data_IF_236010788490
#
_entry.id   IF_236010788490
#
_cell.length_a   1.000
_cell.length_b   1.000
_cell.length_c   1.000
_cell.angle_alpha   90.00
_cell.angle_beta   90.00
_cell.angle_gamma   90.00
#
_symmetry.space_group_name_H-M   'P 1'
#
loop_
_entity.id
_entity.type
_entity.pdbx_description
1 polymer ?
#
# COMPACT_ATOMS: atom_id res chain seq x y z
N UNK A 1 -50.99 17.26 23.62
CA UNK A 1 -50.05 15.96 23.54
C UNK A 1 -49.03 16.80 22.79
N UNK A 2 -48.04 17.98 22.64
CA UNK A 2 -47.48 18.32 21.66
C UNK A 2 -46.12 19.06 22.26
N UNK A 3 -45.58 18.01 23.59
CA UNK A 3 -44.19 18.05 23.75
C UNK A 3 -43.23 17.30 23.85
N UNK A 4 -43.88 16.02 22.72
CA UNK A 4 -43.12 14.62 22.80
C UNK A 4 -42.37 14.69 21.36
N UNK A 5 -43.07 15.08 20.64
CA UNK A 5 -42.77 14.68 18.53
C UNK A 5 -41.50 15.94 18.31
N UNK A 6 -41.66 16.98 19.22
CA UNK A 6 -40.44 17.98 18.73
C UNK A 6 -38.81 17.35 19.31
N UNK A 7 -39.00 16.67 20.76
CA UNK A 7 -37.86 15.57 21.32
C UNK A 7 -37.29 14.88 20.46
N UNK A 8 -37.97 14.02 19.37
CA UNK A 8 -37.90 13.05 18.68
C UNK A 8 -37.40 13.38 17.37
N UNK A 9 -37.84 14.67 16.45
CA UNK A 9 -37.04 15.24 15.57
C UNK A 9 -35.84 15.77 15.46
N UNK A 10 -35.28 16.61 16.66
CA UNK A 10 -33.64 16.92 17.15
C UNK A 10 -33.07 15.43 17.24
N UNK A 11 -33.49 14.25 17.01
CA UNK A 11 -32.39 13.04 17.45
C UNK A 11 -32.42 12.30 16.33
N UNK A 12 -32.70 12.62 15.18
CA UNK A 12 -33.40 11.74 13.99
C UNK A 12 -32.06 12.52 12.92
N UNK A 13 -32.04 13.65 13.32
CA UNK A 13 -30.80 14.69 12.16
C UNK A 13 -29.38 14.65 12.29
N UNK A 14 -29.33 14.45 13.42
CA UNK A 14 -27.40 14.08 14.00
C UNK A 14 -26.81 13.22 13.24
N UNK A 15 -26.85 12.85 12.04
CA UNK A 15 -25.23 12.20 11.45
C UNK A 15 -25.62 12.14 10.35
N UNK A 16 -26.30 12.55 9.40
CA UNK A 16 -26.09 12.40 7.87
C UNK A 16 -25.71 13.98 6.99
N UNK A 17 -24.68 14.15 7.48
CA UNK A 17 -23.74 15.54 6.71
C UNK A 17 -22.63 14.91 6.46
N UNK A 18 -21.94 14.22 5.91
CA UNK A 18 -20.47 14.26 6.06
C UNK A 18 -20.35 15.43 4.49
N UNK A 19 -19.94 16.70 5.56
CA UNK A 19 -19.68 17.79 5.12
C UNK A 19 -19.49 17.73 3.43
N UNK A 20 -19.62 18.89 2.17
CA UNK A 20 -19.30 18.68 1.51
C UNK A 20 -17.51 19.70 1.71
N UNK A 21 -17.35 20.04 2.54
CA UNK A 21 -16.19 20.51 3.20
C UNK A 21 -15.06 19.13 3.51
N UNK A 22 -16.11 18.15 3.76
CA UNK A 22 -15.02 16.90 4.19
C UNK A 22 -14.59 16.01 2.83
N UNK A 23 -15.33 15.96 2.09
CA UNK A 23 -15.31 15.55 0.43
C UNK A 23 -13.97 16.49 0.15
N UNK A 24 -14.76 17.98 0.30
CA UNK A 24 -13.61 18.79 -0.57
C UNK A 24 -12.32 19.24 -0.04
N UNK A 25 -11.98 18.22 1.29
CA UNK A 25 -10.66 18.13 2.27
C UNK A 25 -10.19 16.97 1.76
N UNK A 26 -10.91 15.95 1.46
CA UNK A 26 -10.28 14.64 0.99
C UNK A 26 -10.26 14.93 -0.41
N UNK A 27 -10.56 15.71 -1.63
CA UNK A 27 -10.49 15.97 -3.07
C UNK A 27 -8.90 17.25 -3.21
N UNK A 28 -8.77 17.97 -2.27
CA UNK A 28 -7.80 19.35 -1.89
C UNK A 28 -6.58 18.81 -1.33
N UNK A 29 -6.76 17.70 -0.61
CA UNK A 29 -5.14 16.54 0.34
C UNK A 29 -4.88 16.51 -1.21
N UNK A 30 -4.23 17.45 -2.06
CA UNK A 30 -3.60 17.14 -3.20
C UNK A 30 -2.82 15.86 -3.56
N UNK A 31 -3.07 14.88 -4.02
CA UNK A 31 -2.29 13.30 -4.82
C UNK A 31 -1.57 12.98 -3.31
N UNK A 32 -2.15 12.45 -2.44
CA UNK A 32 -1.50 11.34 -1.80
C UNK A 32 -0.74 10.05 -2.44
N UNK A 33 0.59 10.29 -2.52
CA UNK A 33 1.14 9.62 -3.27
C UNK A 33 1.09 8.12 -3.00
N UNK A 34 0.66 7.11 -3.71
CA UNK A 34 0.47 5.67 -2.96
C UNK A 34 0.99 5.26 -3.72
N UNK A 35 2.55 4.63 -3.03
CA UNK A 35 3.00 3.62 -3.04
C UNK A 35 2.89 2.32 -3.05
N UNK A 36 2.75 1.85 -4.15
CA UNK A 36 2.74 0.09 -4.48
C UNK A 36 3.72 -0.02 -4.00
N UNK A 37 3.35 -1.58 -3.38
CA UNK A 37 5.10 -2.72 -3.36
C UNK A 37 4.33 -4.08 -2.69
N UNK A 38 5.28 -4.63 -4.02
CA UNK A 38 4.91 -5.95 -3.86
C UNK A 38 6.33 -6.91 -2.71
N UNK A 39 5.90 -7.29 -1.95
CA UNK A 39 6.23 -8.53 -1.46
C UNK A 39 6.80 -9.91 -1.60
N UNK A 40 8.04 -10.43 -1.90
CA UNK A 40 8.52 -11.73 -2.03
C UNK A 40 9.39 -12.60 -1.01
N UNK A 41 9.13 -12.91 -0.46
CA UNK A 41 10.02 -14.11 0.40
C UNK A 41 10.11 -15.02 0.00
N UNK A 42 11.21 -15.77 1.13
CA UNK A 42 11.45 -17.16 1.10
C UNK A 42 11.01 -17.63 2.28
N UNK A 43 10.16 -17.10 2.94
CA UNK A 43 9.15 -17.58 4.20
C UNK A 43 7.90 -17.13 4.79
N UNK A 44 6.78 -17.45 4.51
CA UNK A 44 5.63 -16.63 5.09
C UNK A 44 5.71 -15.98 6.21
N UNK A 45 6.65 -15.69 7.46
CA UNK A 45 6.87 -15.05 8.40
C UNK A 45 7.38 -13.69 8.23
N UNK A 46 8.35 -14.05 7.05
CA UNK A 46 9.26 -12.67 6.31
C UNK A 46 8.08 -11.83 6.16
N UNK A 47 7.38 -12.17 4.80
CA UNK A 47 6.01 -11.59 4.36
C UNK A 47 5.61 -10.76 4.98
N UNK A 48 4.65 -10.89 6.38
CA UNK A 48 4.28 -10.44 7.21
C UNK A 48 4.58 -9.56 8.08
N UNK A 49 5.84 -10.12 8.18
CA UNK A 49 7.21 -8.86 9.07
C UNK A 49 7.39 -7.32 8.17
N UNK A 50 7.24 -8.18 7.22
CA UNK A 50 7.78 -7.00 6.00
C UNK A 50 6.39 -5.94 5.74
N UNK A 51 5.19 -6.76 5.43
CA UNK A 51 4.45 -5.83 5.31
C UNK A 51 3.90 -4.77 6.99
N UNK A 52 3.86 -5.64 7.83
CA UNK A 52 3.59 -4.57 9.14
C UNK A 52 4.38 -3.75 9.48
N UNK A 53 5.80 -3.88 8.79
CA UNK A 53 6.75 -2.78 8.64
C UNK A 53 6.45 -1.52 7.84
N UNK A 54 5.63 -2.01 6.65
CA UNK A 54 5.69 -0.94 5.86
C UNK A 54 4.02 -0.33 5.63
N UNK A 55 3.36 -1.20 6.58
CA UNK A 55 2.60 -0.36 7.06
C UNK A 55 2.88 0.96 8.35
N UNK A 56 3.43 0.91 9.02
CA UNK A 56 3.65 1.74 9.46
C UNK A 56 4.80 2.64 8.91
N UNK A 57 4.79 2.66 8.01
CA UNK A 57 5.56 3.94 6.99
C UNK A 57 4.67 4.90 6.49
N UNK A 58 3.63 4.51 6.33
CA UNK A 58 2.43 5.31 5.68
C UNK A 58 2.53 6.55 6.37
N UNK A 59 2.03 7.58 5.98
CA UNK A 59 2.27 8.82 6.30
C UNK A 59 1.00 9.89 5.41
N UNK A 60 0.56 11.06 6.10
CA UNK A 60 -0.75 11.57 5.66
C UNK A 60 -0.13 12.07 4.24
N UNK A 61 1.28 12.55 3.41
CA UNK A 61 1.66 12.64 2.31
C UNK A 61 1.85 11.10 1.57
N UNK A 62 2.32 10.13 2.11
CA UNK A 62 2.54 9.13 1.15
C UNK A 62 1.64 7.48 1.85
N UNK A 63 0.83 7.18 1.21
CA UNK A 63 0.29 6.02 1.80
C UNK A 63 1.34 4.71 1.04
N UNK A 64 1.55 4.21 1.48
CA UNK A 64 2.39 2.84 1.40
C UNK A 64 1.53 1.47 1.61
N UNK A 65 1.11 0.54 0.70
CA UNK A 65 0.38 -0.25 0.51
C UNK A 65 0.58 -1.80 -0.08
N UNK A 66 0.83 -2.50 0.43
CA UNK A 66 1.48 -3.88 -0.20
C UNK A 66 0.07 -4.44 -1.16
N UNK A 67 0.68 -4.28 -2.20
CA UNK A 67 -0.72 -5.04 -3.26
C UNK A 67 -0.77 -6.76 -3.71
N UNK A 68 0.61 -7.31 -3.23
CA UNK A 68 0.81 -8.17 -3.10
C UNK A 68 1.94 -8.99 -2.67
N UNK A 69 1.53 -9.99 -2.25
CA UNK A 69 2.77 -10.63 -0.76
C UNK A 69 2.83 -12.02 -0.95
N UNK A 70 3.80 -12.73 -1.44
CA UNK A 70 3.72 -14.25 -1.84
C UNK A 70 5.59 -14.85 -1.01
N UNK A 71 5.29 -16.10 -1.28
CA UNK A 71 6.39 -16.80 -0.91
C UNK A 71 7.12 -17.46 -2.01
N UNK A 72 8.22 -17.38 -2.47
CA UNK A 72 9.13 -17.73 -3.23
C UNK A 72 9.82 -16.77 -4.04
N UNK A 73 10.25 -17.29 -5.00
CA UNK A 73 11.43 -16.44 -6.00
C UNK A 73 10.33 -15.28 -6.81
N UNK A 74 10.81 -14.39 -7.62
CA UNK A 74 10.08 -13.02 -8.18
C UNK A 74 10.00 -14.01 -9.76
N UNK A 75 8.93 -13.95 -10.02
CA UNK A 75 8.39 -14.24 -11.24
C UNK A 75 8.21 -13.34 -12.26
N UNK A 76 8.22 -13.56 -13.47
CA UNK A 76 7.49 -12.70 -14.38
C UNK A 76 6.35 -12.20 -14.21
N UNK A 77 5.23 -12.67 -13.61
CA UNK A 77 4.08 -12.71 -13.21
C UNK A 77 4.02 -11.57 -12.32
N UNK A 78 4.55 -11.71 -11.00
CA UNK A 78 4.86 -10.49 -10.57
C UNK A 78 5.51 -9.46 -11.21
N UNK A 79 6.40 -9.14 -11.86
CA UNK A 79 6.65 -8.36 -12.95
C UNK A 79 5.64 -7.88 -14.06
N UNK A 80 4.99 -8.54 -14.24
CA UNK A 80 3.73 -7.68 -14.75
C UNK A 80 2.87 -7.25 -14.01
N UNK A 81 2.51 -7.79 -13.29
CA UNK A 81 1.78 -7.04 -12.13
C UNK A 81 2.14 -5.94 -11.24
N UNK A 82 3.65 -5.65 -11.34
CA UNK A 82 4.16 -4.15 -10.88
C UNK A 82 4.08 -2.97 -11.73
N UNK A 83 4.10 -3.67 -13.26
CA UNK A 83 4.28 -3.07 -14.52
C UNK A 83 2.61 -2.12 -14.50
N UNK A 84 1.44 -2.95 -14.16
CA UNK A 84 -0.15 -2.90 -14.67
C UNK A 84 -0.08 -1.31 -13.37
N UNK A 85 0.34 -1.90 -12.16
CA UNK A 85 0.16 -1.29 -10.73
C UNK A 85 0.96 0.08 -10.34
N UNK A 86 2.40 0.38 -11.26
CA UNK A 86 3.07 1.38 -11.02
C UNK A 86 3.95 1.13 -9.60
N UNK A 87 4.28 -0.56 -8.98
CA UNK A 87 4.30 -1.13 -7.81
C UNK A 87 5.89 -1.23 -8.22
N UNK A 88 6.53 -1.14 -6.78
CA UNK A 88 7.85 -1.75 -6.99
C UNK A 88 8.22 -3.16 -6.14
N UNK A 89 8.77 -3.94 -6.77
CA UNK A 89 9.35 -5.28 -5.93
C UNK A 89 10.32 -5.30 -5.04
N UNK A 90 9.78 -5.91 -4.11
CA UNK A 90 10.80 -6.13 -2.87
C UNK A 90 10.64 -7.55 -2.35
N UNK A 91 12.20 -8.29 -2.80
CA UNK A 91 12.59 -9.43 -2.50
C UNK A 91 13.00 -9.88 -1.29
N UNK A 92 12.91 -10.48 -0.25
CA UNK A 92 13.68 -10.87 0.89
C UNK A 92 14.26 -12.15 1.39
N UNK A 93 15.05 -12.06 1.37
CA UNK A 93 16.08 -13.44 1.16
C UNK A 93 15.86 -14.68 -0.46
N UNK A 94 15.29 -13.17 -1.35
CA UNK A 94 14.86 -14.23 -2.59
C UNK A 94 15.92 -13.24 -3.74
N UNK A 95 15.84 -14.18 -5.09
CA UNK A 95 16.13 -13.63 -6.18
C UNK A 95 15.09 -13.61 -6.83
N UNK A 96 14.92 -12.55 -8.46
CA UNK A 96 14.23 -12.77 -9.41
C UNK A 96 14.94 -13.86 -10.42
N UNK A 97 13.93 -14.55 -10.94
CA UNK A 97 14.30 -15.44 -12.38
C UNK A 97 14.76 -14.69 -13.12
N UNK A 98 15.85 -15.02 -14.07
CA UNK A 98 16.55 -14.70 -15.37
C UNK A 98 15.40 -13.68 -16.07
N UNK A 99 14.48 -14.83 -16.37
CA UNK A 99 13.20 -13.95 -17.20
C UNK A 99 12.54 -12.74 -16.61
N UNK A 100 12.04 -12.37 -15.15
CA UNK A 100 11.88 -11.38 -14.15
C UNK A 100 12.71 -10.45 -14.41
N UNK A 101 13.77 -10.58 -14.01
CA UNK A 101 14.82 -9.03 -14.08
C UNK A 101 14.88 -9.00 -15.38
N UNK A 102 14.71 -9.64 -16.85
CA UNK A 102 15.39 -8.90 -17.62
C UNK A 102 13.68 -8.36 -19.12
N UNK A 103 12.51 -8.27 -17.70
CA UNK A 103 11.21 -8.14 -17.74
C UNK A 103 11.33 -6.77 -17.32
N UNK A 104 11.58 -6.91 -16.17
CA UNK A 104 11.89 -5.32 -15.15
C UNK A 104 12.91 -4.37 -15.68
N UNK A 105 14.12 -4.51 -16.62
CA UNK A 105 14.67 -3.97 -16.65
C UNK A 105 13.82 -3.19 -18.67
N UNK A 106 13.20 -4.17 -18.90
CA UNK A 106 12.31 -3.11 -19.71
C UNK A 106 11.20 -2.64 -20.07
N UNK A 107 10.83 -3.22 -19.01
CA UNK A 107 9.40 -2.48 -18.42
C UNK A 107 10.02 -1.25 -17.26
N UNK A 108 10.84 -0.91 -16.62
CA UNK A 108 11.17 -0.06 -16.02
C UNK A 108 10.52 -0.43 -14.64
N UNK A 109 10.52 -1.57 -14.67
CA UNK A 109 10.35 -2.41 -12.76
C UNK A 109 11.21 -2.15 -11.78
N UNK A 110 11.49 -1.45 -10.81
CA UNK A 110 12.48 -1.14 -9.97
C UNK A 110 12.51 -2.88 -9.23
N UNK A 111 13.02 -3.71 -9.02
CA UNK A 111 13.33 -4.54 -8.17
C UNK A 111 14.61 -4.72 -7.04
N UNK A 112 14.30 -4.44 -6.02
CA UNK A 112 15.53 -4.53 -4.91
C UNK A 112 14.67 -5.93 -3.90
N UNK A 113 16.30 -5.97 -3.42
CA UNK A 113 16.49 -7.64 -2.58
C UNK A 113 16.96 -7.15 -1.43
N UNK A 114 16.83 -7.72 -0.52
CA UNK A 114 17.08 -7.66 1.05
C UNK A 114 17.43 -8.91 1.84
N UNK A 115 18.00 -9.01 2.43
CA UNK A 115 18.39 -9.89 3.35
C UNK A 115 18.56 -9.17 4.92
N UNK A 116 18.29 -8.54 5.19
CA UNK A 116 17.91 -7.44 6.60
C UNK A 116 16.43 -6.72 6.76
N UNK A 117 15.53 -6.59 7.22
CA UNK A 117 14.13 -5.97 7.25
C UNK A 117 14.55 -5.08 7.40
N UNK A 118 15.38 -4.36 8.48
CA UNK A 118 15.76 -2.89 8.39
C UNK A 118 16.36 -1.98 7.15
N UNK A 119 17.14 -2.54 6.53
CA UNK A 119 17.52 -2.18 5.25
C UNK A 119 16.32 -1.82 4.28
N UNK A 120 15.64 -2.63 4.24
CA UNK A 120 14.40 -2.62 3.35
C UNK A 120 13.44 -1.64 4.28
N UNK A 121 13.44 -1.51 5.25
CA UNK A 121 12.41 -0.41 5.70
C UNK A 121 13.09 1.16 5.30
N UNK A 122 14.57 1.34 5.91
CA UNK A 122 15.39 2.50 5.72
C UNK A 122 15.32 3.27 4.34
N UNK A 123 15.21 2.05 3.25
CA UNK A 123 15.65 2.61 1.63
C UNK A 123 14.01 2.97 1.23
N UNK A 124 12.89 2.41 1.93
CA UNK A 124 11.20 2.89 1.62
C UNK A 124 11.09 4.13 1.97
N UNK A 125 12.25 4.46 3.02
CA UNK A 125 11.82 5.65 4.27
C UNK A 125 12.75 7.02 3.60
N UNK A 126 13.72 6.69 2.74
CA UNK A 126 14.27 7.87 2.14
C UNK A 126 14.24 8.25 1.11
#
# INVERSE_FOLDING_TARGET
ESKKDDLKAETLLANHRVSLEDLYNQIQEGKVKELAIIVKADVQGSVEAIKQSLAKLSTDDVKVRVIHGGVGAITETDITLATASNALVIGFNVRPDNNAAAQADKDGVDIKTYRIIYDAIEDIKS
#
